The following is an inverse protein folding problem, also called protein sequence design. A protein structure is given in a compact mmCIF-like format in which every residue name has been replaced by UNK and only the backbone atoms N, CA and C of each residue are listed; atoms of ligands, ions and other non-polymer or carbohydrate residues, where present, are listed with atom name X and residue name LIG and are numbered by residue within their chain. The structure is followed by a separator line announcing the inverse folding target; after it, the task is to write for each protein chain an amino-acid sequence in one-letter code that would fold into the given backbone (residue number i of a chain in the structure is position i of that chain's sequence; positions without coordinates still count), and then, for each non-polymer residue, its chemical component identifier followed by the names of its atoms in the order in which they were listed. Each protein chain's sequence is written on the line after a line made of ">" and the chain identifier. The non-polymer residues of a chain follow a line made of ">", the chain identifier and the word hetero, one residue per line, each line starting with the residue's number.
data_IF_329169473686
#
_entry.id   IF_329169473686
#
_cell.length_a   1.000
_cell.length_b   1.000
_cell.length_c   1.000
_cell.angle_alpha   90.00
_cell.angle_beta   90.00
_cell.angle_gamma   90.00
#
_symmetry.space_group_name_H-M   'P 1'
#
loop_
_entity.id
_entity.type
_entity.pdbx_description
1 polymer ?
#
# COMPACT_ATOMS: atom_id res chain seq x y z
N UNK A 1 13.46 5.08 22.99
CA UNK A 1 11.52 4.33 22.63
C UNK A 1 11.63 4.49 24.51
N UNK A 2 10.32 4.94 24.84
CA UNK A 2 9.54 5.17 26.05
C UNK A 2 8.71 3.71 26.25
N UNK A 3 9.05 2.51 26.28
CA UNK A 3 8.51 0.98 26.20
C UNK A 3 7.70 0.77 24.73
N UNK A 4 7.70 1.82 24.24
CA UNK A 4 7.01 1.45 22.66
C UNK A 4 7.02 -0.27 22.72
N UNK A 5 6.13 -0.63 21.89
CA UNK A 5 5.93 -2.02 21.45
C UNK A 5 6.39 -2.36 19.86
N UNK A 6 6.40 -3.20 18.91
CA UNK A 6 5.95 -3.67 17.92
C UNK A 6 5.07 -4.02 17.43
N UNK A 7 3.35 -4.49 16.93
CA UNK A 7 2.43 -4.52 16.53
C UNK A 7 2.54 -5.39 15.07
N UNK A 8 1.99 -5.60 14.15
CA UNK A 8 1.43 -6.29 12.54
C UNK A 8 1.31 -4.67 12.49
N UNK A 9 1.98 -4.30 11.05
CA UNK A 9 1.96 -3.04 10.72
C UNK A 9 0.96 -2.62 9.58
N UNK A 10 0.51 -1.51 8.97
CA UNK A 10 0.19 -1.53 7.58
C UNK A 10 1.36 -2.03 6.88
N UNK A 11 2.11 -2.54 7.06
CA UNK A 11 3.15 -3.21 5.72
C UNK A 11 4.06 -3.84 7.02
N UNK A 12 4.50 -5.05 7.49
CA UNK A 12 5.67 -5.83 8.30
C UNK A 12 4.54 -5.56 9.66
N UNK A 13 6.07 -4.70 10.69
CA UNK A 13 5.67 -4.27 12.05
C UNK A 13 5.50 -3.01 12.05
N UNK A 14 4.49 -2.60 12.76
CA UNK A 14 4.72 -0.94 12.89
C UNK A 14 4.87 -0.81 14.50
N UNK A 15 5.05 0.54 15.26
CA UNK A 15 5.42 0.59 16.54
C UNK A 15 3.57 1.55 17.17
N UNK A 16 3.84 0.52 18.17
CA UNK A 16 2.40 0.64 18.86
C UNK A 16 3.01 2.03 19.84
N UNK A 17 1.90 2.65 19.97
CA UNK A 17 2.45 3.87 21.31
C UNK A 17 0.49 4.02 21.74
N UNK A 18 0.74 3.82 23.09
CA UNK A 18 -0.17 3.69 24.35
C UNK A 18 0.00 5.02 24.61
N UNK A 19 -1.54 6.06 24.74
CA UNK A 19 -1.42 6.96 25.58
C UNK A 19 -1.57 6.85 27.39
N UNK A 20 -2.44 5.46 27.40
CA UNK A 20 -2.15 5.57 28.90
C UNK A 20 -0.39 5.15 29.32
N UNK A 21 0.33 4.74 28.98
CA UNK A 21 1.33 4.54 29.29
C UNK A 21 2.11 6.04 28.63
N UNK A 22 1.82 6.65 28.41
CA UNK A 22 2.54 8.10 27.53
C UNK A 22 3.65 7.96 26.89
N UNK A 23 3.44 6.75 25.95
CA UNK A 23 4.68 6.28 24.84
C UNK A 23 4.75 7.22 24.11
N UNK A 24 6.11 7.74 23.40
CA UNK A 24 6.63 8.59 22.45
C UNK A 24 8.22 7.97 22.10
N UNK A 25 8.69 8.11 21.17
CA UNK A 25 9.76 8.33 20.49
C UNK A 25 10.36 9.27 20.23
N UNK A 26 11.81 9.31 20.31
CA UNK A 26 12.86 10.07 20.21
C UNK A 26 14.13 10.00 19.06
N UNK A 27 13.82 11.15 17.87
CA UNK A 27 15.04 10.63 16.91
C UNK A 27 15.84 12.27 17.32
N UNK A 28 17.48 12.34 17.19
CA UNK A 28 17.92 13.27 17.51
C UNK A 28 17.38 14.23 16.22
N UNK A 29 17.35 15.83 16.48
CA UNK A 29 17.25 16.88 15.99
C UNK A 29 17.34 16.76 14.53
N UNK A 30 16.77 17.04 13.78
CA UNK A 30 16.68 17.03 11.96
C UNK A 30 16.71 18.48 11.58
N UNK A 31 17.79 19.38 10.92
CA UNK A 31 17.72 20.73 10.89
C UNK A 31 16.40 20.70 9.42
N UNK A 32 15.67 21.21 9.53
CA UNK A 32 13.93 21.98 9.25
C UNK A 32 14.37 23.34 8.66
N UNK A 33 15.55 24.00 9.54
CA UNK A 33 15.59 25.70 9.65
C UNK A 33 15.43 26.13 8.23
N UNK A 34 13.89 26.87 8.03
CA UNK A 34 14.14 27.42 6.75
C UNK A 34 14.53 26.90 5.24
N UNK A 35 14.04 25.44 5.41
CA UNK A 35 14.26 24.30 4.22
C UNK A 35 12.83 23.82 4.12
N UNK A 36 13.12 23.35 2.46
CA UNK A 36 11.78 22.58 1.98
C UNK A 36 11.75 20.89 2.47
N UNK A 37 10.94 20.48 2.79
CA UNK A 37 10.87 18.92 3.36
C UNK A 37 9.26 18.51 3.25
N UNK A 38 9.40 17.36 3.53
CA UNK A 38 8.10 16.16 2.78
C UNK A 38 8.49 15.52 4.03
N UNK A 39 7.15 15.10 5.00
CA UNK A 39 7.26 14.20 6.12
C UNK A 39 5.83 12.98 5.84
N UNK A 40 6.02 11.69 5.55
CA UNK A 40 5.45 10.69 5.34
C UNK A 40 4.98 9.68 6.57
N UNK A 41 4.20 9.14 6.65
CA UNK A 41 3.51 7.69 7.62
C UNK A 41 2.60 7.26 7.45
N UNK A 42 2.39 6.44 7.80
CA UNK A 42 1.08 5.28 8.16
C UNK A 42 0.74 5.45 9.38
N UNK A 43 -0.88 6.00 9.35
CA UNK A 43 -1.22 5.65 11.56
C UNK A 43 -2.50 4.74 10.93
N UNK A 44 -2.50 4.08 12.30
CA UNK A 44 -3.71 3.60 12.69
C UNK A 44 -3.93 4.08 14.18
N UNK A 45 -5.18 4.51 13.87
CA UNK A 45 -6.13 5.37 15.14
C UNK A 45 -6.97 4.55 16.06
N UNK A 46 -6.58 4.26 17.34
CA UNK A 46 -7.40 3.46 18.11
C UNK A 46 -8.07 4.10 18.50
N UNK A 47 -7.99 5.68 19.27
CA UNK A 47 -8.61 6.54 19.70
C UNK A 47 -8.76 7.65 18.86
N UNK A 48 -9.75 8.50 18.93
CA UNK A 48 -10.47 9.64 18.44
C UNK A 48 -10.52 10.67 19.51
N UNK A 49 -10.36 12.04 19.53
CA UNK A 49 -11.20 13.08 20.45
C UNK A 49 -10.47 14.32 20.26
N UNK A 50 -11.80 15.15 20.67
CA UNK A 50 -11.85 17.02 19.56
C UNK A 50 -10.35 17.67 20.22
N UNK A 51 -9.97 17.10 21.44
CA UNK A 51 -8.55 17.90 21.79
C UNK A 51 -7.48 17.23 20.76
N UNK A 52 -6.15 18.09 20.70
CA UNK A 52 -4.87 17.39 20.17
C UNK A 52 -4.63 15.92 20.79
N UNK A 53 -3.96 15.29 19.58
CA UNK A 53 -2.96 14.32 19.35
C UNK A 53 -2.13 14.34 18.31
N UNK A 54 -1.05 14.21 18.85
CA UNK A 54 0.14 14.68 17.99
C UNK A 54 1.04 13.28 17.57
N UNK A 55 1.31 13.79 16.88
CA UNK A 55 1.62 12.53 15.83
C UNK A 55 3.13 12.36 15.52
N UNK A 56 3.46 14.34 14.98
CA UNK A 56 5.49 13.84 14.89
C UNK A 56 5.54 15.39 15.33
N UNK A 57 6.40 15.84 15.96
CA UNK A 57 6.65 17.33 16.26
C UNK A 57 8.49 17.59 16.61
N UNK A 58 9.05 18.88 16.47
CA UNK A 58 10.31 19.34 16.78
C UNK A 58 9.92 20.96 16.89
N UNK A 59 10.43 20.69 18.62
CA UNK A 59 10.28 22.04 18.92
C UNK A 59 11.33 22.17 19.66
N UNK A 60 12.07 23.55 19.09
CA UNK A 60 13.03 24.20 20.30
C UNK A 60 12.59 24.97 21.43
N UNK A 61 11.22 25.77 21.06
CA UNK A 61 10.61 25.88 22.79
C UNK A 61 8.73 26.47 21.64
N UNK A 62 7.86 27.00 22.64
CA UNK A 62 6.26 27.35 22.31
C UNK A 62 6.34 28.52 21.63
N UNK A 63 7.07 29.25 20.51
CA UNK A 63 6.97 30.45 20.19
C UNK A 63 6.68 30.14 18.24
N UNK A 64 5.57 30.94 17.79
CA UNK A 64 5.94 30.87 16.33
C UNK A 64 7.02 31.09 15.98
N UNK A 65 7.00 29.62 15.24
CA UNK A 65 7.70 29.24 14.02
C UNK A 65 9.28 28.82 14.29
N UNK A 66 9.03 28.14 15.99
CA UNK A 66 9.89 27.60 16.71
C UNK A 66 9.55 25.80 17.64
N UNK A 67 8.26 25.79 16.82
CA UNK A 67 7.91 24.39 17.05
C UNK A 67 7.07 24.14 15.66
N UNK A 68 7.81 22.92 15.15
CA UNK A 68 7.14 22.24 14.24
C UNK A 68 6.16 20.72 14.89
N UNK A 69 4.32 21.19 13.98
CA UNK A 69 4.07 20.00 15.20
C UNK A 69 3.26 19.44 13.47
N UNK A 70 3.03 17.96 13.62
CA UNK A 70 1.64 17.64 13.01
C UNK A 70 0.95 16.97 14.13
N UNK A 71 -0.65 17.13 13.88
CA UNK A 71 -1.29 16.38 15.21
C UNK A 71 -2.62 16.16 14.09
N UNK A 72 -3.72 15.54 15.07
CA UNK A 72 -4.92 15.56 14.83
C UNK A 72 -5.88 16.61 15.83
N UNK A 73 -6.61 17.32 15.55
CA UNK A 73 -7.50 18.13 16.47
C UNK A 73 -8.98 17.97 15.62
N UNK A 74 -9.75 18.26 16.30
CA UNK A 74 -11.18 18.06 15.85
C UNK A 74 -11.21 16.70 14.76
N UNK A 75 -10.92 15.49 14.84
CA UNK A 75 -11.04 14.75 14.02
C UNK A 75 -9.76 14.27 12.71
N UNK A 76 -9.58 16.42 12.07
CA UNK A 76 -8.58 16.14 11.00
C UNK A 76 -7.39 16.22 11.04
N UNK A 77 -6.83 16.27 9.98
CA UNK A 77 -5.05 16.19 10.02
C UNK A 77 -4.60 17.97 10.08
N UNK A 78 -3.83 18.30 10.97
CA UNK A 78 -3.24 19.49 10.96
C UNK A 78 -1.77 19.24 11.04
N UNK A 79 -0.75 20.70 10.21
CA UNK A 79 0.58 20.93 10.22
C UNK A 79 0.46 22.22 10.81
N UNK A 80 1.68 22.73 11.88
CA UNK A 80 1.88 24.02 11.66
C UNK A 80 3.25 24.22 12.63
N UNK A 81 3.89 25.80 12.37
CA UNK A 81 4.70 26.41 12.81
C UNK A 81 4.52 27.01 14.19
N UNK A 82 3.74 26.40 15.14
CA UNK A 82 2.68 26.62 16.40
C UNK A 82 2.19 28.03 16.00
N UNK A 83 1.10 28.05 16.13
CA UNK A 83 -0.14 29.04 16.23
C UNK A 83 -0.18 29.84 14.75
N UNK A 84 0.28 28.38 13.89
CA UNK A 84 0.43 28.97 12.09
C UNK A 84 0.17 27.43 11.90
N UNK A 85 -1.23 27.43 11.93
CA UNK A 85 -1.58 25.76 11.55
C UNK A 85 -2.65 26.14 10.26
N UNK A 86 -2.39 25.51 9.33
CA UNK A 86 -2.95 24.41 8.20
C UNK A 86 -3.87 23.64 8.66
N UNK A 87 -4.96 23.21 8.59
CA UNK A 87 -5.97 22.45 8.52
C UNK A 87 -6.18 21.09 7.22
N UNK A 88 -6.32 19.92 7.44
CA UNK A 88 -6.86 18.83 6.13
C UNK A 88 -9.10 19.58 6.23
N UNK A 89 -9.49 18.24 5.16
CA UNK A 89 -10.80 18.49 5.34
C UNK A 89 -11.54 17.27 5.79
N UNK A 90 -10.94 16.33 5.65
CA UNK A 90 -11.33 15.03 5.85
C UNK A 90 -11.66 14.81 7.44
N UNK A 91 -12.76 14.25 8.07
CA UNK A 91 -13.27 13.48 9.38
C UNK A 91 -12.67 12.26 9.17
N UNK A 92 -11.69 11.83 10.30
CA UNK A 92 -10.71 10.74 10.23
C UNK A 92 -12.00 9.75 11.26
N UNK A 93 -11.89 8.36 11.27
CA UNK A 93 -12.46 7.53 11.56
C UNK A 93 -11.20 6.08 12.44
N UNK A 94 -11.63 5.95 13.30
CA UNK A 94 -10.39 4.87 13.94
C UNK A 94 -10.57 3.61 13.85
N UNK A 95 -9.76 2.60 13.43
CA UNK A 95 -10.00 0.99 13.33
C UNK A 95 -9.13 1.10 11.91
N UNK A 96 -8.92 1.99 11.00
CA UNK A 96 -8.34 1.91 9.78
C UNK A 96 -7.09 2.47 9.58
N UNK A 97 -6.46 2.25 8.59
CA UNK A 97 -4.76 3.17 7.90
C UNK A 97 -5.10 3.89 7.49
N UNK A 98 -4.41 5.33 7.43
CA UNK A 98 -4.44 6.06 6.17
C UNK A 98 -2.85 6.38 6.14
N UNK A 99 -2.85 7.06 4.97
CA UNK A 99 -1.30 7.50 5.03
C UNK A 99 -1.54 9.00 4.46
N UNK A 100 -0.32 9.72 5.64
CA UNK A 100 -0.66 11.05 5.66
C UNK A 100 1.44 11.85 5.38
N UNK A 101 0.98 12.63 4.03
CA UNK A 101 2.50 13.59 3.90
C UNK A 101 2.03 15.08 4.22
N UNK A 102 2.76 15.55 4.89
CA UNK A 102 2.79 17.05 5.36
C UNK A 102 3.82 17.57 4.46
N UNK A 103 3.70 18.69 3.93
CA UNK A 103 4.92 19.21 2.56
C UNK A 103 5.07 20.34 3.35
N UNK A 104 6.24 20.92 3.04
CA UNK A 104 6.72 22.45 2.97
C UNK A 104 7.39 22.62 2.15
N UNK A 105 7.44 23.88 1.32
CA UNK A 105 8.35 24.61 0.51
C UNK A 105 8.57 25.71 0.88
N UNK A 106 9.96 26.09 1.30
CA UNK A 106 10.45 27.06 1.90
C UNK A 106 10.92 28.53 0.57
N UNK A 107 10.67 28.14 -0.50
CA UNK A 107 10.80 28.90 -1.57
C UNK A 107 9.64 28.97 -2.01
N UNK A 108 8.45 28.82 -1.68
CA UNK A 108 7.07 29.36 -1.87
C UNK A 108 6.47 29.58 -0.69
N UNK A 109 7.06 29.87 0.35
CA UNK A 109 6.32 29.52 1.91
C UNK A 109 5.09 28.54 2.14
N UNK A 110 4.86 27.53 1.35
CA UNK A 110 3.71 26.47 1.21
C UNK A 110 3.80 25.24 1.90
N UNK A 111 2.28 25.25 3.01
CA UNK A 111 2.22 24.36 3.34
C UNK A 111 1.29 23.54 2.68
N UNK A 112 1.46 22.36 3.00
CA UNK A 112 0.42 21.03 1.97
C UNK A 112 0.07 20.15 2.99
N UNK A 113 -1.05 19.68 3.26
CA UNK A 113 -1.36 18.04 3.59
C UNK A 113 -2.11 17.48 2.51
N UNK A 114 -1.78 16.40 2.47
CA UNK A 114 -2.18 15.23 2.03
C UNK A 114 -2.84 14.01 3.27
N UNK A 115 -3.79 13.58 2.46
CA UNK A 115 -4.42 12.18 3.00
C UNK A 115 -4.80 10.80 1.83
N UNK A 116 -4.04 9.74 2.12
CA UNK A 116 -4.80 8.43 1.16
C UNK A 116 -3.64 9.30 0.18
N UNK A 117 -3.12 10.35 -0.30
CA UNK A 117 -2.21 10.78 -1.15
C UNK A 117 -2.78 11.89 -1.97
N UNK A 118 -4.05 11.94 -1.31
CA UNK A 118 -4.53 13.25 -2.13
C UNK A 118 -4.37 14.86 -0.84
N UNK A 119 -4.47 15.70 -2.10
CA UNK A 119 -4.45 16.96 -1.28
C UNK A 119 -5.78 17.39 -0.44
N UNK A 120 -5.42 17.59 0.92
CA UNK A 120 -6.12 17.95 1.89
C UNK A 120 -6.64 19.17 2.10
N UNK A 121 -5.20 19.95 2.01
CA UNK A 121 -5.06 20.86 2.42
C UNK A 121 -4.15 22.18 1.85
N UNK A 122 -4.18 23.17 1.42
CA UNK A 122 -2.93 24.17 0.90
C UNK A 122 -2.99 25.46 1.12
N UNK A 123 -1.63 25.90 1.95
CA UNK A 123 -1.91 27.45 2.22
C UNK A 123 -0.30 28.23 1.76
N UNK A 124 -0.33 29.20 1.35
CA UNK A 124 1.10 30.25 1.54
C UNK A 124 1.67 30.65 3.13
N UNK A 125 2.00 30.07 3.90
CA UNK A 125 1.93 31.13 5.34
C UNK A 125 3.31 32.36 5.37
N UNK A 126 2.92 32.82 6.23
CA UNK A 126 4.23 34.12 6.77
C UNK A 126 5.86 34.20 6.25
N UNK A 127 5.84 32.58 7.05
CA UNK A 127 7.54 32.36 7.01
C UNK A 127 7.77 31.19 7.16
N UNK A 128 9.12 30.87 6.85
CA UNK A 128 9.67 29.45 7.64
C UNK A 128 9.55 29.22 8.81
N UNK A 129 9.46 27.62 8.90
CA UNK A 129 9.91 26.95 10.38
C UNK A 129 11.54 27.69 10.65
N UNK A 130 11.98 27.94 11.86
CA UNK A 130 13.19 28.53 12.43
C UNK A 130 13.70 28.34 13.54
N UNK A 131 13.16 27.11 14.24
CA UNK A 131 13.71 25.96 14.80
C UNK A 131 14.97 25.69 14.87
N UNK A 132 16.00 25.60 15.59
CA UNK A 132 17.53 25.20 15.46
C UNK A 132 17.63 24.13 16.02
N UNK A 133 16.92 23.62 17.59
CA UNK A 133 17.52 22.61 17.74
C UNK A 133 15.86 21.64 18.43
N UNK A 134 16.01 20.88 19.29
CA UNK A 134 15.27 19.71 19.82
C UNK A 134 14.84 18.70 19.14
N UNK A 135 14.52 17.77 19.75
CA UNK A 135 14.87 16.47 18.97
C UNK A 135 13.35 15.95 18.59
N UNK A 136 13.39 15.45 17.53
CA UNK A 136 11.94 15.35 16.85
C UNK A 136 11.46 14.06 17.92
N UNK A 137 9.97 14.35 17.84
CA UNK A 137 9.18 12.90 18.67
C UNK A 137 8.10 12.53 18.11
N UNK A 138 8.15 11.55 18.26
CA UNK A 138 6.91 10.74 17.48
C UNK A 138 5.79 10.16 18.37
N UNK A 139 4.41 10.13 18.27
CA UNK A 139 3.45 10.47 18.78
C UNK A 139 2.88 11.47 20.38
N UNK A 140 3.89 12.21 20.36
CA UNK A 140 4.04 13.89 21.11
C UNK A 140 4.19 14.85 20.28
N UNK A 141 4.36 16.00 20.80
CA UNK A 141 4.69 17.18 20.24
C UNK A 141 4.98 17.66 21.70
N UNK A 142 5.80 18.86 21.28
CA UNK A 142 6.11 19.29 23.40
C UNK A 142 4.73 20.09 23.90
N UNK A 143 3.51 20.68 22.70
CA UNK A 143 2.49 20.90 22.69
C UNK A 143 1.80 20.25 23.69
N UNK A 144 0.94 21.11 24.94
CA UNK A 144 1.28 20.87 26.37
C UNK A 144 0.50 19.09 27.21
N UNK A 145 1.51 19.04 27.97
CA UNK A 145 1.44 17.55 28.16
C UNK A 145 -0.08 16.90 28.42
N UNK A 146 -0.17 16.18 27.51
CA UNK A 146 -1.40 15.60 28.04
C UNK A 146 -1.83 14.99 26.40
N UNK A 147 -1.40 15.18 25.14
CA UNK A 147 -2.18 14.92 24.28
C UNK A 147 -1.15 13.72 23.31
N UNK A 148 -0.79 12.52 23.64
CA UNK A 148 -0.14 11.52 23.21
C UNK A 148 -1.34 10.59 21.94
N UNK A 149 -0.45 10.13 21.35
CA UNK A 149 -0.66 9.30 20.14
C UNK A 149 -1.32 8.21 20.74
N UNK A 150 -2.43 7.02 19.85
CA UNK A 150 -2.90 5.97 20.66
C UNK A 150 -3.48 5.16 19.39
N UNK A 151 -2.51 4.17 19.28
CA UNK A 151 -2.79 3.64 17.86
C UNK A 151 -1.10 3.20 17.51
N UNK A 152 -1.03 2.74 16.04
CA UNK A 152 0.17 2.03 15.37
C UNK A 152 0.43 3.59 14.44
N UNK A 153 1.67 3.70 14.54
CA UNK A 153 2.63 4.29 13.19
C UNK A 153 3.46 3.26 12.30
N UNK A 154 3.54 3.71 11.39
CA UNK A 154 4.49 2.49 10.71
C UNK A 154 4.88 3.83 9.53
N UNK A 155 6.42 3.04 8.67
CA UNK A 155 7.04 3.47 7.85
C UNK A 155 7.34 4.97 7.48
N UNK A 156 7.76 5.69 9.03
CA UNK A 156 8.42 7.56 9.10
C UNK A 156 9.36 7.71 7.62
N UNK A 157 8.74 8.80 7.21
CA UNK A 157 10.00 9.35 6.23
C UNK A 157 9.71 10.85 6.15
N UNK A 158 11.25 10.86 6.55
CA UNK A 158 11.87 12.59 6.42
C UNK A 158 12.60 12.41 4.30
N UNK A 159 12.10 13.25 3.71
CA UNK A 159 12.40 13.59 2.92
C UNK A 159 13.32 15.23 3.07
N UNK A 160 14.40 15.73 2.44
CA UNK A 160 14.76 16.84 2.30
C UNK A 160 14.42 17.78 1.30
N UNK A 161 13.34 17.68 0.57
CA UNK A 161 12.88 18.62 -0.38
C UNK A 161 11.62 18.18 -0.35
N UNK A 162 10.45 19.37 -1.49
CA UNK A 162 9.00 19.07 -1.45
C UNK A 162 9.13 17.57 -2.61
N UNK A 163 8.42 16.53 -2.16
CA UNK A 163 7.86 15.79 -3.01
C UNK A 163 6.79 16.40 -4.43
N UNK A 164 6.30 15.92 -5.25
CA UNK A 164 4.95 16.10 -5.93
C UNK A 164 4.00 15.26 -5.63
N UNK A 165 2.86 15.68 -5.74
CA UNK A 165 1.65 15.19 -5.91
C UNK A 165 1.36 13.70 -6.46
N UNK A 166 2.23 13.36 -7.06
CA UNK A 166 2.39 12.12 -8.20
C UNK A 166 3.40 10.90 -7.20
N UNK A 167 4.19 11.56 -6.66
CA UNK A 167 5.38 11.26 -5.80
C UNK A 167 3.68 10.49 -4.52
N UNK A 168 3.67 11.41 -4.05
CA UNK A 168 3.02 11.16 -2.69
C UNK A 168 1.98 10.31 -2.97
N UNK A 169 1.31 10.13 -3.90
CA UNK A 169 0.03 9.47 -4.48
C UNK A 169 1.00 7.69 -4.33
N UNK A 170 1.82 8.03 -4.80
CA UNK A 170 2.58 6.48 -5.06
C UNK A 170 2.99 5.78 -3.60
N UNK A 171 3.62 7.15 -3.18
CA UNK A 171 4.27 6.35 -1.86
C UNK A 171 2.59 6.08 -1.07
N UNK A 172 1.42 6.68 -1.33
CA UNK A 172 0.16 6.25 -0.20
C UNK A 172 -0.04 4.95 -0.90
N UNK A 173 -0.22 5.11 -2.36
CA UNK A 173 -1.15 3.63 -3.26
C UNK A 173 -0.79 2.50 -3.69
N UNK A 174 0.87 2.40 -3.78
CA UNK A 174 1.82 1.47 -4.50
C UNK A 174 2.15 0.45 -3.04
N UNK A 175 1.51 -0.43 -3.06
CA UNK A 175 1.41 -1.61 -2.29
C UNK A 175 2.60 -2.35 -2.43
N UNK A 176 3.55 -2.40 -3.47
CA UNK A 176 4.34 -3.40 -3.62
C UNK A 176 4.51 -3.48 -4.95
N UNK A 177 5.82 -3.13 -5.71
CA UNK A 177 6.37 -3.74 -7.31
C UNK A 177 7.55 -4.45 -6.98
N UNK A 178 7.24 -6.01 -7.51
CA UNK A 178 7.97 -6.63 -8.14
C UNK A 178 8.58 -7.27 -9.93
N UNK A 179 9.65 -6.34 -9.78
CA UNK A 179 9.95 -6.15 -11.81
C UNK A 179 10.32 -7.74 -11.99
N UNK A 180 10.70 -8.74 -10.96
CA UNK A 180 10.54 -9.91 -11.33
C UNK A 180 11.96 -9.65 -11.94
N UNK A 181 12.95 -8.80 -11.43
CA UNK A 181 14.90 -8.72 -11.91
C UNK A 181 15.27 -9.59 -11.52
N UNK A 182 16.82 -9.96 -10.90
CA UNK A 182 17.77 -10.45 -9.78
C UNK A 182 18.54 -9.19 -9.45
N UNK A 183 18.21 -8.79 -8.44
CA UNK A 183 17.30 -10.12 -7.84
C UNK A 183 16.38 -9.75 -6.94
N UNK A 184 15.61 -10.39 -6.16
CA UNK A 184 13.99 -10.52 -6.04
C UNK A 184 13.94 -9.40 -5.14
N UNK A 185 12.98 -8.45 -6.08
CA UNK A 185 13.53 -7.33 -4.80
C UNK A 185 11.85 -6.62 -5.31
N UNK A 186 11.24 -5.61 -3.67
CA UNK A 186 10.19 -5.08 -4.10
C UNK A 186 10.85 -3.55 -3.90
N UNK A 187 10.58 -2.93 -5.45
CA UNK A 187 11.10 -1.71 -5.91
C UNK A 187 9.71 -0.34 -5.21
N UNK A 188 9.12 -0.29 -4.77
CA UNK A 188 8.19 0.05 -4.33
C UNK A 188 8.15 0.74 -2.71
N UNK A 189 7.59 1.72 -2.95
CA UNK A 189 7.41 2.63 -1.68
C UNK A 189 8.03 1.68 0.20
N UNK A 190 7.06 0.80 -0.07
CA UNK A 190 7.06 0.23 1.47
C UNK A 190 7.80 -0.92 1.67
N UNK A 191 9.02 -1.31 0.39
CA UNK A 191 10.21 -2.30 0.53
C UNK A 191 9.90 -3.70 1.33
N UNK A 192 8.51 -4.32 0.64
CA UNK A 192 8.28 -5.39 1.08
C UNK A 192 9.00 -6.91 1.24
N UNK A 193 9.63 -6.87 2.40
CA UNK A 193 10.24 -8.77 2.54
C UNK A 193 9.33 -9.81 1.58
N UNK A 194 9.95 -9.91 0.41
CA UNK A 194 9.54 -11.21 0.18
C UNK A 194 10.49 -12.90 0.54
N UNK A 195 9.59 -13.68 1.61
CA UNK A 195 10.04 -14.57 2.03
C UNK A 195 9.70 -15.70 0.37
N UNK A 196 10.42 -15.84 -0.34
CA UNK A 196 10.71 -16.76 -1.06
C UNK A 196 10.57 -18.08 -0.28
N UNK A 197 9.37 -18.76 0.01
CA UNK A 197 9.56 -19.94 0.60
C UNK A 197 9.47 -20.93 -0.88
N UNK A 198 11.05 -21.07 -1.61
CA UNK A 198 11.32 -21.87 -2.41
C UNK A 198 10.79 -23.36 -1.86
N UNK A 199 9.90 -24.21 -1.18
CA UNK A 199 9.94 -25.08 -1.01
C UNK A 199 10.37 -26.30 -2.16
N UNK A 200 11.26 -26.65 -2.62
CA UNK A 200 11.61 -27.59 -3.21
C UNK A 200 12.10 -27.82 -4.26
N UNK A 201 13.21 -26.05 -5.11
CA UNK A 201 13.67 -25.76 -5.91
C UNK A 201 13.85 -26.56 -7.10
N UNK A 202 12.54 -27.23 -7.81
CA UNK A 202 12.66 -27.23 -9.38
C UNK A 202 12.18 -26.76 -10.56
N UNK A 203 11.38 -25.92 -10.38
CA UNK A 203 10.29 -25.38 -11.28
C UNK A 203 10.58 -23.42 -11.21
N UNK A 204 11.12 -23.20 -10.69
CA UNK A 204 11.06 -21.75 -11.09
C UNK A 204 12.35 -21.21 -11.72
N UNK A 205 12.83 -20.00 -12.79
CA UNK A 205 14.12 -19.94 -12.95
C UNK A 205 13.60 -18.46 -13.87
N UNK A 206 14.85 -17.47 -13.42
CA UNK A 206 14.70 -16.24 -14.67
C UNK A 206 15.00 -16.84 -15.81
N UNK A 207 14.02 -15.94 -16.61
CA UNK A 207 14.03 -15.72 -18.10
C UNK A 207 14.07 -14.41 -19.01
N UNK A 208 14.46 -14.42 -20.01
CA UNK A 208 13.90 -12.90 -20.66
C UNK A 208 12.69 -12.70 -20.15
N UNK A 209 12.41 -11.06 -19.89
CA UNK A 209 10.65 -10.80 -19.69
C UNK A 209 10.62 -9.80 -20.88
N UNK A 210 9.49 -9.49 -20.27
CA UNK A 210 8.81 -7.79 -21.15
C UNK A 210 9.13 -6.97 -21.15
N UNK A 211 10.23 -6.60 -19.93
CA UNK A 211 11.15 -5.68 -19.19
C UNK A 211 12.30 -6.55 -18.71
N UNK A 212 13.87 -6.44 -19.04
CA UNK A 212 14.38 -7.03 -19.02
C UNK A 212 14.47 -8.56 -18.38
N UNK A 213 14.71 -9.24 -17.04
CA UNK A 213 14.16 -10.45 -16.68
C UNK A 213 12.94 -10.45 -16.33
N UNK A 214 12.40 -12.08 -16.31
CA UNK A 214 10.88 -12.17 -15.46
C UNK A 214 11.26 -13.25 -14.58
N UNK A 215 10.38 -14.04 -13.74
CA UNK A 215 9.95 -15.18 -13.16
C UNK A 215 9.26 -16.03 -13.92
N UNK A 216 9.82 -17.42 -14.58
CA UNK A 216 9.23 -18.70 -15.18
C UNK A 216 8.43 -19.17 -14.03
N UNK A 217 7.71 -19.85 -14.07
CA UNK A 217 6.62 -20.97 -13.44
C UNK A 217 6.60 -22.45 -14.25
N UNK A 218 6.71 -23.64 -13.86
CA UNK A 218 6.19 -24.53 -14.03
C UNK A 218 5.18 -25.27 -13.67
N UNK A 219 4.20 -26.12 -14.13
CA UNK A 219 3.36 -27.05 -13.89
C UNK A 219 3.42 -27.88 -12.57
N UNK A 220 4.91 -27.72 -11.96
CA UNK A 220 5.24 -28.12 -10.90
C UNK A 220 4.79 -27.36 -9.55
N UNK A 221 4.75 -27.74 -7.85
CA UNK A 221 4.53 -27.28 -7.38
C UNK A 221 5.52 -25.27 -6.93
N UNK A 222 5.67 -24.65 -8.34
CA UNK A 222 6.05 -23.70 -8.44
C UNK A 222 5.55 -21.95 -7.69
N UNK A 223 5.74 -21.90 -6.76
CA UNK A 223 5.36 -20.17 -6.89
C UNK A 223 6.07 -19.68 -6.04
N UNK A 224 5.74 -17.86 -6.34
CA UNK A 224 6.28 -16.79 -5.53
C UNK A 224 5.34 -16.19 -4.47
N UNK A 225 5.61 -16.20 -2.90
CA UNK A 225 4.89 -15.74 -1.76
C UNK A 225 5.43 -14.31 -1.37
N UNK A 226 4.46 -13.46 -1.09
CA UNK A 226 4.73 -12.72 0.00
C UNK A 226 3.95 -12.27 0.74
N UNK A 227 3.96 -11.61 1.93
CA UNK A 227 3.02 -11.54 2.98
C UNK A 227 3.43 -10.35 3.58
N UNK A 228 2.03 -9.67 4.36
CA UNK A 228 2.04 -8.33 4.80
C UNK A 228 0.83 -7.68 3.92
N UNK A 229 0.16 -7.79 3.58
CA UNK A 229 -0.51 -7.21 2.72
C UNK A 229 -2.22 -6.95 3.23
N UNK A 230 -1.65 -5.73 4.06
CA UNK A 230 -3.40 -5.24 5.14
C UNK A 230 -4.56 -4.82 4.34
N UNK A 231 -4.02 -4.02 3.31
CA UNK A 231 -5.17 -3.58 2.02
C UNK A 231 -6.09 -4.66 1.68
N UNK A 232 -5.39 -5.67 1.18
CA UNK A 232 -5.94 -6.52 0.43
C UNK A 232 -6.90 -7.45 1.48
N UNK A 233 -6.57 -7.14 2.58
CA UNK A 233 -7.85 -8.35 3.45
C UNK A 233 -8.91 -7.39 4.22
N UNK A 234 -8.68 -5.69 3.38
CA UNK A 234 -10.27 -4.95 3.91
C UNK A 234 -11.76 -4.64 2.75
N UNK A 235 -12.42 -4.81 2.75
CA UNK A 235 -13.32 -4.07 2.26
C UNK A 235 -13.03 -2.72 1.29
N UNK A 236 -11.87 -2.73 1.34
CA UNK A 236 -11.61 -1.72 0.27
C UNK A 236 -10.79 -1.76 -1.37
N UNK A 237 -10.60 -0.27 -2.19
CA UNK A 237 -10.86 -0.31 -3.41
C UNK A 237 -8.83 -1.20 -3.80
N UNK A 238 -8.91 -1.88 -4.98
CA UNK A 238 -7.65 -2.40 -5.27
C UNK A 238 -7.69 -2.51 -6.14
N UNK A 239 -6.14 -2.71 -7.02
CA UNK A 239 -5.30 -3.12 -8.36
C UNK A 239 -4.38 -4.60 -8.75
N UNK A 240 -4.47 -4.91 -9.28
CA UNK A 240 -3.32 -5.94 -9.36
C UNK A 240 -3.55 -5.83 -10.78
N UNK A 241 -2.32 -5.35 -11.33
CA UNK A 241 -1.33 -5.43 -12.23
C UNK A 241 -0.21 -6.57 -12.65
N UNK A 242 -0.06 -7.24 -13.45
CA UNK A 242 1.34 -7.86 -14.02
C UNK A 242 1.26 -8.58 -15.54
N UNK A 243 2.25 -8.64 -16.25
CA UNK A 243 2.55 -8.88 -17.57
C UNK A 243 2.63 -10.35 -17.36
N UNK A 244 2.27 -10.99 -18.32
CA UNK A 244 2.31 -12.69 -18.40
C UNK A 244 2.59 -13.18 -19.99
N UNK A 245 3.26 -14.44 -19.68
CA UNK A 245 3.52 -15.03 -21.32
C UNK A 245 3.04 -16.60 -20.48
N UNK A 246 2.26 -17.37 -21.07
CA UNK A 246 2.24 -18.39 -20.88
C UNK A 246 2.87 -19.59 -21.59
N UNK A 247 3.13 -20.61 -20.87
CA UNK A 247 3.21 -21.79 -21.80
C UNK A 247 2.23 -22.31 -22.27
N UNK A 248 1.32 -22.28 -21.11
CA UNK A 248 -0.11 -23.46 -21.18
C UNK A 248 -0.79 -22.14 -20.00
N UNK A 249 -2.27 -22.36 -21.19
CA UNK A 249 -3.45 -21.08 -20.46
C UNK A 249 -4.02 -22.30 -19.50
N UNK A 250 -3.16 -22.77 -18.40
CA UNK A 250 -4.47 -22.82 -17.47
C UNK A 250 -3.50 -22.59 -15.72
N UNK A 251 -4.79 -23.12 -14.30
CA UNK A 251 -4.14 -22.77 -13.37
C UNK A 251 -4.08 -21.30 -12.90
N UNK A 252 -3.66 -21.02 -11.33
CA UNK A 252 -3.61 -19.58 -10.88
C UNK A 252 -2.74 -18.99 -10.92
N UNK A 253 -2.73 -17.58 -11.37
CA UNK A 253 -2.00 -16.45 -11.49
C UNK A 253 -1.41 -15.85 -10.31
N UNK A 254 -2.63 -15.44 -9.55
CA UNK A 254 -2.71 -14.41 -8.29
C UNK A 254 -3.64 -15.38 -7.20
N UNK A 255 -3.41 -15.40 -6.50
CA UNK A 255 -4.06 -16.51 -5.20
C UNK A 255 -3.80 -14.86 -4.08
N UNK A 256 -4.96 -15.24 -2.78
CA UNK A 256 -4.85 -14.15 -1.94
C UNK A 256 -5.16 -15.15 -0.79
N UNK A 257 -4.61 -15.60 0.70
CA UNK A 257 -4.75 -16.18 1.28
C UNK A 257 -4.33 -15.76 2.88
N UNK A 258 -5.12 -15.52 4.15
CA UNK A 258 -4.55 -15.29 5.61
C UNK A 258 -3.31 -16.39 5.97
N UNK A 259 -3.47 -17.21 5.45
CA UNK A 259 -2.82 -18.33 5.58
C UNK A 259 -1.38 -18.35 4.99
N UNK A 260 -0.14 -18.24 5.44
CA UNK A 260 1.43 -18.13 4.03
C UNK A 260 1.93 -20.06 3.99
N UNK A 261 0.44 -20.97 3.96
CA UNK A 261 0.36 -22.26 3.48
C UNK A 261 -0.56 -21.65 1.90
N UNK A 262 -1.06 -20.80 1.96
CA UNK A 262 -2.55 -20.48 0.76
C UNK A 262 -3.43 -21.09 1.43
N UNK A 263 -3.38 -21.87 2.50
CA UNK A 263 -4.95 -21.94 2.82
C UNK A 263 -5.38 -22.06 4.21
N UNK A 264 -5.67 -20.63 4.52
CA UNK A 264 -6.26 -20.06 5.79
C UNK A 264 -7.44 -19.79 5.87
N UNK A 265 -8.24 -19.46 7.17
CA UNK A 265 -9.49 -19.37 7.11
C UNK A 265 -9.84 -18.65 6.51
N UNK A 266 -9.26 -17.74 5.40
CA UNK A 266 -10.07 -17.52 4.06
C UNK A 266 -8.36 -16.90 3.01
N UNK A 267 -9.43 -17.49 1.64
CA UNK A 267 -8.71 -17.61 0.26
C UNK A 267 -9.57 -17.70 -0.97
N UNK A 268 -8.64 -16.74 -1.93
CA UNK A 268 -9.30 -16.73 -3.17
C UNK A 268 -8.29 -16.45 -4.23
N UNK A 269 -8.74 -17.43 -5.37
CA UNK A 269 -7.57 -17.05 -6.91
C UNK A 269 -8.84 -15.71 -7.11
N UNK A 270 -7.61 -14.72 -7.51
CA UNK A 270 -8.37 -13.54 -7.83
C UNK A 270 -8.22 -13.29 -9.50
N UNK A 271 -7.00 -13.79 -9.90
CA UNK A 271 -6.64 -13.99 -11.40
C UNK A 271 -5.92 -15.20 -11.63
N UNK A 272 -6.44 -15.65 -12.75
CA UNK A 272 -6.30 -17.52 -13.29
C UNK A 272 -7.10 -17.47 -14.75
N UNK A 273 -6.79 -19.03 -14.97
CA UNK A 273 -7.58 -19.14 -16.33
C UNK A 273 -8.90 -20.01 -16.00
N UNK A 274 -9.67 -19.78 -16.61
CA UNK A 274 -11.01 -20.71 -17.16
C UNK A 274 -10.61 -22.00 -17.14
N UNK A 275 -11.32 -23.25 -17.59
CA UNK A 275 -11.37 -24.50 -18.42
C UNK A 275 -11.14 -24.48 -19.71
N UNK A 276 -11.89 -23.58 -20.46
CA UNK A 276 -11.10 -22.97 -21.99
C UNK A 276 -10.02 -22.31 -21.94
N UNK A 277 -9.02 -22.02 -20.78
CA UNK A 277 -8.04 -21.27 -21.58
C UNK A 277 -8.26 -19.77 -21.16
N UNK A 278 -9.07 -18.99 -21.22
CA UNK A 278 -9.66 -17.94 -21.06
C UNK A 278 -9.14 -16.85 -19.55
N UNK A 279 -8.61 -16.30 -19.96
CA UNK A 279 -8.01 -15.76 -18.56
C UNK A 279 -9.45 -14.92 -17.58
N UNK A 280 -9.27 -15.47 -16.70
CA UNK A 280 -10.75 -14.92 -15.71
C UNK A 280 -9.77 -13.98 -14.50
N UNK A 281 -10.40 -12.78 -14.05
CA UNK A 281 -10.25 -11.68 -12.90
C UNK A 281 -12.05 -11.68 -12.39
N UNK A 282 -11.52 -12.34 -11.00
CA UNK A 282 -12.83 -12.35 -9.95
C UNK A 282 -12.40 -12.07 -8.77
N UNK A 283 -13.50 -11.58 -7.93
CA UNK A 283 -13.54 -10.86 -6.40
C UNK A 283 -14.39 -11.93 -5.87
N UNK A 284 -14.19 -11.36 -4.62
CA UNK A 284 -15.55 -12.13 -3.63
C UNK A 284 -16.73 -11.34 -2.70
N UNK A 285 -18.25 -11.38 -2.88
CA UNK A 285 -18.72 -11.05 -2.30
C UNK A 285 -19.54 -12.09 -1.34
N UNK A 286 -19.98 -12.87 -0.72
CA UNK A 286 -19.72 -14.21 -0.82
C UNK A 286 -21.01 -15.15 -1.45
N UNK A 287 -20.14 -14.93 -3.01
CA UNK A 287 -19.91 -15.57 -4.32
C UNK A 287 -18.89 -14.89 -4.77
N UNK A 288 -18.53 -15.73 -5.89
CA UNK A 288 -18.07 -15.44 -6.84
C UNK A 288 -18.31 -14.36 -7.87
N UNK A 289 -17.56 -12.86 -7.92
CA UNK A 289 -18.34 -12.17 -9.27
C UNK A 289 -17.14 -12.04 -10.54
N UNK A 290 -16.74 -12.43 -11.36
CA UNK A 290 -16.36 -12.76 -12.54
C UNK A 290 -16.04 -11.82 -13.22
N UNK A 291 -15.18 -11.52 -14.14
CA UNK A 291 -14.91 -11.07 -15.36
C UNK A 291 -14.27 -12.17 -16.28
N UNK A 292 -14.74 -13.10 -17.64
CA UNK A 292 -13.87 -13.62 -17.99
C UNK A 292 -13.71 -13.51 -19.58
N UNK A 293 -11.97 -13.28 -19.39
CA UNK A 293 -11.58 -12.20 -20.29
C UNK A 293 -11.69 -13.02 -22.06
N UNK A 294 -10.37 -13.09 -22.92
CA UNK A 294 -10.01 -13.38 -23.76
C UNK A 294 -8.83 -14.52 -23.69
N UNK A 295 -8.49 -15.37 -24.60
CA UNK A 295 -7.52 -16.80 -23.57
C UNK A 295 -6.07 -16.05 -24.85
N UNK A 296 -5.48 -15.58 -24.01
CA UNK A 296 -3.76 -15.25 -24.20
C UNK A 296 -3.36 -15.81 -24.67
N UNK A 297 -2.84 -15.38 -25.83
CA UNK A 297 -1.58 -16.15 -27.08
C UNK A 297 -1.06 -17.17 -25.81
N UNK A 298 -0.24 -17.97 -26.21
CA UNK A 298 0.72 -18.77 -25.75
C UNK A 298 2.24 -18.37 -26.43
N UNK A 299 3.19 -18.35 -25.42
CA UNK A 299 4.72 -18.23 -25.82
C UNK A 299 4.48 -16.13 -26.36
N UNK A 300 3.66 -15.61 -25.72
CA UNK A 300 3.70 -13.92 -26.20
C UNK A 300 3.34 -13.22 -24.75
N UNK A 301 3.44 -12.04 -24.61
CA UNK A 301 3.49 -11.09 -23.48
C UNK A 301 1.86 -10.62 -23.81
N UNK A 302 1.17 -10.69 -22.92
CA UNK A 302 0.04 -9.83 -22.19
C UNK A 302 -0.35 -9.52 -20.78
N UNK A 303 -0.26 -7.98 -21.07
CA UNK A 303 -0.63 -7.42 -20.02
C UNK A 303 -1.72 -7.68 -19.42
N UNK A 304 -1.95 -7.58 -17.90
CA UNK A 304 -3.09 -8.07 -17.23
C UNK A 304 -3.33 -7.70 -15.75
N UNK A 305 -4.55 -5.96 -16.20
CA UNK A 305 -5.30 -6.16 -15.03
C UNK A 305 -6.50 -6.02 -13.88
N UNK A 306 -6.35 -6.07 -12.97
CA UNK A 306 -7.90 -5.62 -12.36
C UNK A 306 -7.63 -5.11 -11.72
N UNK A 307 -9.00 -4.17 -11.92
CA UNK A 307 -8.92 -3.34 -10.62
C UNK A 307 -10.48 -3.64 -9.93
N UNK A 308 -10.86 -2.81 -8.56
CA UNK A 308 -11.91 -3.20 -7.77
C UNK A 308 -12.17 -1.73 -7.20
N UNK A 309 -13.37 -1.07 -7.26
CA UNK A 309 -14.00 -0.51 -6.39
C UNK A 309 -15.75 -1.08 -5.88
N UNK A 310 -15.81 -0.07 -5.08
CA UNK A 310 -17.43 -0.26 -4.18
C UNK A 310 -18.19 0.82 -5.49
N UNK A 311 -17.55 1.71 -5.97
CA UNK A 311 -18.37 2.66 -7.46
C UNK A 311 -18.77 1.76 -8.09
N UNK A 312 -17.30 1.23 -8.82
CA UNK A 312 -16.94 0.82 -10.10
C UNK A 312 -17.12 -0.74 -10.52
N UNK A 313 -17.20 -1.67 -8.94
CA UNK A 313 -17.44 -2.59 -9.68
C UNK A 313 -16.13 -2.94 -9.92
N UNK A 314 -15.86 -4.81 -10.07
CA UNK A 314 -14.97 -5.55 -10.88
C UNK A 314 -14.50 -5.32 -12.34
N UNK A 315 -13.29 -4.83 -12.55
CA UNK A 315 -12.46 -4.69 -13.96
C UNK A 315 -11.64 -5.43 -14.37
N UNK A 316 -11.68 -5.59 -15.70
CA UNK A 316 -10.33 -6.45 -16.15
C UNK A 316 -10.12 -5.58 -17.17
N UNK A 317 -8.83 -5.34 -17.29
CA UNK A 317 -7.88 -4.67 -18.75
C UNK A 317 -7.06 -5.56 -19.44
N UNK A 318 -6.47 -5.63 -20.52
CA UNK A 318 -5.28 -5.87 -21.36
C UNK A 318 -5.65 -5.47 -22.16
N UNK A 319 -3.65 -5.53 -22.44
CA UNK A 319 -2.89 -4.72 -23.00
C UNK A 319 -3.23 -3.33 -22.70
N UNK A 320 -3.66 -2.95 -21.88
CA UNK A 320 -4.07 -1.24 -21.26
C UNK A 320 -5.51 -1.13 -21.71
N UNK A 321 -6.32 -1.63 -22.53
CA UNK A 321 -7.87 -1.45 -22.87
C UNK A 321 -8.58 -1.90 -21.59
N UNK A 322 -9.98 -1.36 -21.07
CA UNK A 322 -10.66 -1.98 -20.40
C UNK A 322 -11.30 -3.01 -21.57
N UNK A 323 -11.11 -4.16 -21.32
CA UNK A 323 -11.80 -5.31 -21.72
C UNK A 323 -13.56 -5.58 -21.26
N UNK A 324 -13.63 -5.60 -19.86
CA UNK A 324 -15.26 -5.64 -19.15
C UNK A 324 -15.45 -5.36 -18.29
N UNK A 325 -16.47 -5.67 -17.60
CA UNK A 325 -16.72 -5.40 -16.14
C UNK A 325 -17.90 -6.07 -15.30
N UNK A 326 -18.12 -6.09 -14.13
CA UNK A 326 -19.14 -6.58 -13.24
C UNK A 326 -19.44 -5.86 -12.11
N UNK A 327 -20.59 -5.48 -12.01
CA UNK A 327 -20.92 -5.12 -10.60
C UNK A 327 -20.68 -5.56 -9.49
N UNK A 328 -19.89 -5.05 -8.33
CA UNK A 328 -20.05 -5.75 -7.19
C UNK A 328 -19.55 -4.31 -5.82
N UNK A 329 -20.36 -4.32 -5.66
CA UNK A 329 -20.29 -3.32 -4.33
C UNK A 329 -19.71 -3.31 -2.78
N UNK A 330 -19.35 -4.26 -2.77
CA UNK A 330 -18.12 -4.75 -1.80
C UNK A 330 -17.56 -5.87 -2.06
N UNK A 331 -16.42 -5.73 -1.34
CA UNK A 331 -14.85 -7.21 -1.14
C UNK A 331 -14.74 -7.60 0.22
N UNK A 332 -15.81 -8.31 0.16
CA UNK A 332 -15.93 -9.78 1.64
C UNK A 332 -14.82 -10.16 1.88
N UNK A 333 -13.46 -9.59 1.77
CA UNK A 333 -12.06 -9.65 2.27
C UNK A 333 -11.74 -10.85 3.35
N UNK A 334 -10.70 -11.38 4.09
CA UNK A 334 -10.53 -11.86 5.10
C UNK A 334 -10.58 -11.55 6.67
N UNK A 335 -10.34 -10.05 6.40
CA UNK A 335 -10.10 -8.48 7.82
C UNK A 335 -9.08 -9.11 8.63
N UNK A 336 -7.33 -9.78 7.69
CA UNK A 336 -6.23 -9.61 8.56
C UNK A 336 -5.57 -9.38 7.51
N UNK A 337 -4.31 -9.24 7.81
CA UNK A 337 -3.02 -9.20 6.77
C UNK A 337 -3.18 -10.36 5.28
N UNK A 338 -2.90 -10.29 4.55
CA UNK A 338 -3.08 -11.18 3.47
C UNK A 338 -1.56 -11.84 3.23
N UNK A 339 -1.53 -13.16 2.32
CA UNK A 339 -0.70 -13.43 1.62
C UNK A 339 -0.86 -13.84 0.19
N UNK A 340 -0.14 -12.92 -0.45
CA UNK A 340 -0.22 -13.46 -1.68
C UNK A 340 0.66 -14.59 -2.50
N UNK A 341 0.52 -15.01 -3.34
CA UNK A 341 0.69 -15.92 -3.71
C UNK A 341 0.98 -15.63 -5.48
N UNK A 342 1.90 -16.21 -6.48
CA UNK A 342 2.10 -16.07 -7.65
C UNK A 342 2.05 -17.01 -8.34
N UNK A 343 1.44 -17.69 -9.32
CA UNK A 343 1.86 -19.09 -10.20
C UNK A 343 1.29 -20.33 -9.70
N UNK A 344 0.96 -20.25 -8.26
CA UNK A 344 -0.22 -21.40 -7.76
C UNK A 344 -0.88 -21.20 -6.30
N UNK A 345 -1.70 -21.79 -5.73
CA UNK A 345 -2.19 -21.49 -4.52
C UNK A 345 -1.68 -22.09 -3.26
N UNK A 346 -0.61 -22.71 -3.24
CA UNK A 346 0.22 -23.09 -2.38
C UNK A 346 -0.50 -24.84 -2.04
N UNK A 347 -1.29 -24.44 -0.73
CA UNK A 347 -2.01 -25.52 -0.32
C UNK A 347 -3.78 -25.34 -0.20
N UNK A 348 -3.61 -24.43 -1.10
CA UNK A 348 -5.29 -23.81 -1.19
C UNK A 348 -5.94 -24.57 -1.92
N UNK A 349 -6.59 -25.85 -1.66
CA UNK A 349 -6.99 -26.69 -2.94
C UNK A 349 -8.63 -26.76 -2.61
N UNK A 350 -8.95 -25.99 -1.39
CA UNK A 350 -10.08 -25.82 -0.55
C UNK A 350 -10.52 -25.07 -0.66
N UNK A 351 -9.77 -23.95 -1.28
CA UNK A 351 -10.21 -22.52 -1.44
C UNK A 351 -11.60 -21.87 -2.89
N UNK A 352 -12.12 -20.92 -2.30
CA UNK A 352 -13.29 -20.71 -3.08
C UNK A 352 -12.64 -20.64 -4.42
N UNK A 353 -13.20 -21.25 -5.65
CA UNK A 353 -12.55 -21.32 -6.81
C UNK A 353 -13.41 -20.46 -8.19
N UNK A 354 -14.71 -20.04 -7.83
CA UNK A 354 -15.45 -19.71 -8.54
C UNK A 354 -15.20 -19.72 -10.36
N UNK A 355 -14.96 -19.29 -11.25
CA UNK A 355 -14.65 -19.60 -12.53
C UNK A 355 -13.08 -19.76 -13.09
N UNK A 356 -12.61 -19.66 -11.63
CA UNK A 356 -10.84 -20.21 -12.05
C UNK A 356 -10.75 -21.84 -11.76
N UNK A 357 -9.93 -22.51 -12.44
CA UNK A 357 -9.50 -24.17 -12.13
C UNK A 357 -8.07 -23.78 -11.64
N UNK A 358 -8.16 -24.08 -10.26
CA UNK A 358 -7.31 -24.22 -9.78
C UNK A 358 -5.78 -25.23 -10.15
N UNK A 359 -4.71 -24.50 -10.05
CA UNK A 359 -3.51 -25.38 -10.51
C UNK A 359 -2.66 -24.60 -10.38
N UNK A 360 -1.42 -25.06 -10.88
CA UNK A 360 -0.04 -24.47 -11.54
C UNK A 360 -0.05 -23.72 -12.94
N UNK A 361 0.23 -22.32 -12.61
CA UNK A 361 0.52 -21.92 -13.79
C UNK A 361 1.67 -21.97 -14.64
N UNK A 362 2.12 -22.35 -15.46
CA UNK A 362 2.93 -22.13 -16.62
C UNK A 362 3.59 -21.49 -17.65
N UNK A 363 4.90 -20.86 -17.60
CA UNK A 363 4.80 -19.81 -18.17
C UNK A 363 5.49 -18.51 -17.60
N UNK A 364 6.12 -17.45 -18.14
CA UNK A 364 6.56 -16.48 -16.90
C UNK A 364 5.47 -15.51 -16.44
N UNK A 365 5.46 -14.59 -15.12
CA UNK A 365 5.06 -13.66 -14.76
C UNK A 365 6.32 -12.40 -14.84
N UNK A 366 5.88 -10.87 -15.27
CA UNK A 366 6.72 -9.54 -15.29
C UNK A 366 5.84 -8.57 -14.29
N UNK A 367 6.85 -7.34 -13.91
CA UNK A 367 5.91 -6.55 -13.89
C UNK A 367 4.66 -6.49 -12.69
N UNK A 368 5.26 -6.76 -11.84
CA UNK A 368 4.22 -7.25 -11.07
C UNK A 368 3.54 -5.68 -10.03
N UNK A 369 2.84 -5.35 -9.67
CA UNK A 369 2.19 -4.53 -9.17
C UNK A 369 0.78 -5.00 -8.61
N UNK A 370 1.05 -4.18 -6.88
CA UNK A 370 -0.22 -4.39 -6.25
C UNK A 370 -0.59 -3.00 -5.59
N UNK A 371 -2.01 -1.94 -6.25
CA UNK A 371 -2.09 -0.91 -5.34
C UNK A 371 -3.47 -0.99 -4.70
N UNK A 372 -3.41 -0.24 -3.63
CA UNK A 372 -4.73 -0.10 -2.18
C UNK A 372 -5.45 0.54 -2.80
N UNK A 373 -5.94 0.94 -4.16
CA UNK A 373 -6.92 1.92 -5.00
C UNK A 373 -6.85 1.04 -6.16
N UNK A 374 -8.71 1.55 -6.94
CA UNK A 374 -8.68 1.45 -7.86
C UNK A 374 -7.62 2.33 -9.05
N UNK A 375 -6.95 2.02 -9.82
CA UNK A 375 -6.19 2.41 -11.29
C UNK A 375 -7.14 3.22 -11.96
N UNK A 376 -7.37 3.86 -12.89
CA UNK A 376 -7.97 5.09 -13.87
C UNK A 376 -7.25 4.36 -15.14
N UNK A 377 -8.19 4.03 -16.41
CA UNK A 377 -7.69 3.70 -17.28
C UNK A 377 -6.27 4.48 -18.03
N UNK A 378 -6.49 6.01 -17.50
CA UNK A 378 -5.27 6.30 -18.10
C UNK A 378 -3.54 6.30 -17.14
N UNK A 379 -4.10 5.91 -15.75
CA UNK A 379 -3.12 4.92 -15.05
C UNK A 379 -2.16 3.36 -15.45
N UNK A 380 -3.55 2.74 -16.04
CA UNK A 380 -3.12 1.61 -16.60
C UNK A 380 -2.48 1.33 -18.10
N UNK A 381 -2.84 2.51 -18.71
CA UNK A 381 -2.27 2.57 -20.07
C UNK A 381 -0.61 2.83 -20.05
N UNK A 382 -0.18 3.35 -19.15
CA UNK A 382 1.27 3.61 -19.01
C UNK A 382 1.66 2.19 -18.58
N UNK A 383 1.45 1.73 -17.62
CA UNK A 383 1.82 -0.09 -17.22
C UNK A 383 1.59 -0.70 -18.13
N UNK A 384 0.94 -1.06 -19.19
CA UNK A 384 1.04 -2.02 -21.01
C UNK A 384 1.83 -1.28 -21.89
N UNK A 385 2.88 -0.18 -21.77
CA UNK A 385 3.63 0.17 -22.42
C UNK A 385 4.81 0.56 -21.52
N UNK A 386 5.50 -0.17 -20.84
CA UNK A 386 6.86 -0.38 -20.08
C UNK A 386 7.97 0.55 -21.00
#
# INVERSE_FOLDING_TARGET
>A
MNGAAFSTGYIGQAILLAVSLSQYVVVPYIDFTSKSFTVEMWIYLSTLRTSDINLFGECENHTVRRCLHYNIRNYKVYMGFYADDLSGVTNLTTGRWYHIAYMYDAVANNQSIYLDGLLEGNRVTSSSYLGQNGDVTIGKTGIPAGNWYDGLIDQITVTNRVKTSCEILNDASLVAHFPFDDPLVDIGPNTMTATITVQGNSGMSWVTGKVNQALSFSKTNSYFQTCGFWALGQNQAYSIALWINPSFQAGTLFHLSTAATGSGSWCLPMIGFSSNGSIVSQTWNYGAFAVIGPIPPINAWSHIVQTWSSVNGLRLYINGGLYDSVAVSAFAAGGASMCVFLGNSGLGTNCQTGQIVMGAYSGAIDEFYVYNRELSASEVCPLAHP
#
